data_IF_920191033765
#
_entry.id   IF_920191033765
#
_cell.length_a   1.000
_cell.length_b   1.000
_cell.length_c   1.000
_cell.angle_alpha   90.00
_cell.angle_beta   90.00
_cell.angle_gamma   90.00
#
_symmetry.space_group_name_H-M   'P 1'
#
loop_
_entity.id
_entity.type
_entity.pdbx_description
1 polymer ?
#
# COMPACT_ATOMS: atom_id res chain seq x y z
N UNK A 1 2.63 37.22 6.29
CA UNK A 1 3.65 36.64 5.33
C UNK A 1 2.50 35.38 4.55
N UNK A 2 3.31 35.58 3.95
CA UNK A 2 2.90 34.23 2.69
C UNK A 2 3.49 32.98 2.85
N UNK A 3 2.85 31.80 2.99
CA UNK A 3 3.68 30.36 3.21
C UNK A 3 4.46 30.12 1.89
N UNK A 4 6.08 29.60 2.38
CA UNK A 4 6.52 28.91 1.79
C UNK A 4 6.51 28.14 0.22
N UNK A 5 7.16 28.28 -0.96
CA UNK A 5 7.11 27.29 -1.84
C UNK A 5 6.66 25.88 -1.25
N UNK A 6 8.03 25.54 -0.92
CA UNK A 6 7.55 24.20 0.34
C UNK A 6 6.34 23.43 0.35
N UNK A 7 5.90 24.12 1.74
CA UNK A 7 4.32 24.16 2.08
C UNK A 7 3.08 24.08 0.79
N UNK A 8 3.46 25.13 -0.35
CA UNK A 8 2.24 25.19 -1.38
C UNK A 8 2.60 24.14 -2.31
N UNK A 9 3.55 23.34 -2.52
CA UNK A 9 3.55 22.30 -3.43
C UNK A 9 2.73 21.24 -2.89
N UNK A 10 3.26 20.77 -1.59
CA UNK A 10 2.72 20.08 -0.58
C UNK A 10 1.45 20.05 -0.73
N UNK A 11 0.60 21.08 -0.33
CA UNK A 11 -0.29 21.26 -0.15
C UNK A 11 -1.43 21.31 -1.60
N UNK A 12 -0.69 21.66 -2.28
CA UNK A 12 -0.97 21.44 -3.86
C UNK A 12 -1.07 19.58 -4.24
N UNK A 13 -0.11 18.85 -3.67
CA UNK A 13 -0.10 17.71 -4.68
C UNK A 13 -1.54 16.87 -3.41
N UNK A 14 -1.49 16.67 -2.26
CA UNK A 14 -2.35 16.34 -0.87
C UNK A 14 -4.02 17.25 -1.82
N UNK A 15 -3.83 18.10 -2.27
CA UNK A 15 -5.38 18.80 -2.77
C UNK A 15 -6.06 18.09 -4.33
N UNK A 16 -4.87 17.46 -4.92
CA UNK A 16 -5.08 16.94 -5.77
C UNK A 16 -5.04 15.49 -5.91
N UNK A 17 -4.59 15.34 -4.85
CA UNK A 17 -4.93 13.37 -4.82
C UNK A 17 -5.94 13.29 -4.37
N UNK A 18 -6.83 12.17 -5.36
CA UNK A 18 -8.38 11.40 -5.56
C UNK A 18 -7.89 9.89 -5.57
N UNK A 19 -9.08 9.05 -5.79
CA UNK A 19 -9.16 8.47 -5.95
C UNK A 19 -10.05 8.07 -6.93
N UNK A 20 -8.89 7.29 -7.97
CA UNK A 20 -9.34 6.97 -9.59
C UNK A 20 -9.52 5.75 -9.59
N UNK A 21 -10.43 5.39 -10.11
CA UNK A 21 -10.99 3.85 -9.91
C UNK A 21 -11.16 3.52 -11.79
N UNK A 22 -10.94 4.19 -12.75
CA UNK A 22 -10.89 4.40 -14.10
C UNK A 22 -9.30 3.93 -14.63
N UNK A 23 -8.86 2.49 -14.41
CA UNK A 23 -7.65 2.87 -14.75
C UNK A 23 -7.32 2.01 -15.89
N UNK A 24 -5.65 2.15 -16.46
CA UNK A 24 -5.56 1.47 -17.41
C UNK A 24 -3.90 1.22 -17.19
N UNK A 25 -3.41 0.39 -17.89
CA UNK A 25 -2.13 0.47 -18.33
C UNK A 25 -0.75 1.26 -18.55
N UNK A 26 -1.41 2.66 -19.00
CA UNK A 26 -0.33 3.26 -19.41
C UNK A 26 0.54 4.30 -17.61
N UNK A 27 1.80 4.23 -17.80
CA UNK A 27 2.12 4.64 -16.69
C UNK A 27 2.89 6.36 -17.37
N UNK A 28 2.79 7.28 -16.70
CA UNK A 28 3.58 8.65 -17.15
C UNK A 28 5.29 8.39 -16.53
N UNK A 29 5.29 7.10 -15.91
CA UNK A 29 7.28 6.98 -15.57
C UNK A 29 7.09 5.34 -15.37
N UNK A 30 8.82 5.41 -15.61
CA UNK A 30 8.53 3.74 -15.44
C UNK A 30 8.09 3.03 -14.29
N UNK A 31 7.98 1.66 -14.58
CA UNK A 31 7.86 0.75 -13.39
C UNK A 31 8.92 0.90 -12.58
N UNK A 32 10.22 0.95 -12.70
CA UNK A 32 11.46 1.28 -11.96
C UNK A 32 11.08 2.29 -10.85
N UNK A 33 11.26 3.29 -11.50
CA UNK A 33 10.37 4.41 -10.97
C UNK A 33 9.24 4.63 -9.66
N UNK A 34 8.33 3.81 -10.23
CA UNK A 34 7.25 3.50 -9.04
C UNK A 34 7.95 2.60 -7.99
N UNK A 35 8.76 1.54 -8.64
CA UNK A 35 9.30 0.54 -7.52
C UNK A 35 10.20 1.92 -6.58
N UNK A 36 11.08 2.56 -7.21
CA UNK A 36 11.90 3.41 -6.31
C UNK A 36 11.32 4.18 -5.20
N UNK A 37 10.35 4.86 -5.69
CA UNK A 37 9.21 5.53 -4.61
C UNK A 37 9.06 4.72 -3.76
N UNK A 38 7.95 3.69 -3.88
CA UNK A 38 7.83 2.81 -3.37
C UNK A 38 8.84 2.60 -2.08
N UNK A 39 10.03 2.28 -2.36
CA UNK A 39 11.28 2.00 -1.40
C UNK A 39 11.49 3.11 -0.61
N UNK A 40 11.91 4.34 -1.43
CA UNK A 40 12.32 5.23 -0.42
C UNK A 40 11.07 6.02 0.14
N UNK A 41 10.47 5.64 0.16
CA UNK A 41 9.07 6.19 0.87
C UNK A 41 8.42 5.11 2.18
N UNK A 42 8.58 3.38 1.98
CA UNK A 42 8.61 2.88 2.81
C UNK A 42 9.73 2.89 4.39
N UNK A 43 10.74 3.34 3.53
CA UNK A 43 12.14 3.92 4.39
C UNK A 43 11.89 4.96 5.09
N UNK A 44 11.45 6.15 4.50
CA UNK A 44 11.65 7.46 5.46
C UNK A 44 10.06 7.45 5.92
N UNK A 45 9.47 7.23 6.00
CA UNK A 45 8.12 6.90 6.89
C UNK A 45 8.86 6.37 8.45
N UNK A 46 8.17 7.49 8.86
CA UNK A 46 8.52 7.17 10.70
C UNK A 46 7.62 6.36 11.07
N UNK A 47 8.24 5.53 12.18
CA UNK A 47 7.46 4.41 12.85
C UNK A 47 7.69 4.57 14.24
N UNK A 48 7.03 4.03 15.31
CA UNK A 48 7.02 4.58 16.35
C UNK A 48 8.37 3.06 16.84
N UNK A 49 9.58 3.78 18.16
CA UNK A 49 10.71 3.45 18.27
C UNK A 49 11.53 2.59 16.97
N UNK A 50 11.20 3.41 15.81
CA UNK A 50 11.66 3.68 14.91
C UNK A 50 11.58 1.78 14.56
N UNK A 51 10.79 0.82 14.71
CA UNK A 51 10.39 -0.57 14.15
C UNK A 51 10.32 -1.24 13.13
N UNK A 52 9.69 -0.22 11.95
CA UNK A 52 10.14 -0.39 10.80
C UNK A 52 9.30 -1.95 10.36
N UNK A 53 8.17 -1.83 11.28
CA UNK A 53 7.03 -2.93 10.68
C UNK A 53 6.44 -2.87 9.13
N UNK A 54 6.75 -1.88 8.54
CA UNK A 54 5.99 -1.70 7.72
C UNK A 54 6.35 -2.84 6.26
N UNK A 55 5.79 -3.22 5.25
CA UNK A 55 6.52 -3.82 4.02
C UNK A 55 5.39 -3.41 3.07
N UNK A 56 5.60 -3.60 1.45
CA UNK A 56 5.15 -3.24 0.33
C UNK A 56 5.97 -4.13 -0.69
N UNK A 57 5.00 -4.96 -1.53
CA UNK A 57 5.15 -5.63 -2.53
C UNK A 57 4.20 -4.58 -3.81
N UNK A 58 4.77 -4.75 -4.88
CA UNK A 58 4.68 -3.79 -5.67
C UNK A 58 4.47 -5.12 -7.38
N UNK A 59 3.01 -5.24 -7.46
CA UNK A 59 3.07 -5.84 -8.87
C UNK A 59 2.50 -5.10 -9.81
N UNK A 60 3.00 -5.61 -11.08
CA UNK A 60 2.73 -5.26 -12.17
C UNK A 60 2.28 -5.89 -13.52
N UNK A 61 1.73 -5.83 -14.81
CA UNK A 61 1.25 -6.36 -15.68
C UNK A 61 0.52 -7.43 -15.26
N UNK A 62 0.85 -9.21 -16.11
CA UNK A 62 0.23 -10.22 -15.49
C UNK A 62 0.16 -10.39 -14.38
N UNK A 63 1.47 -10.33 -13.16
CA UNK A 63 1.05 -10.74 -11.98
C UNK A 63 -0.06 -9.61 -11.61
N UNK A 64 -0.18 -8.76 -11.34
CA UNK A 64 -0.85 -7.46 -11.15
C UNK A 64 -2.67 -8.30 -11.45
N UNK A 65 -2.98 -8.43 -12.48
CA UNK A 65 -4.03 -9.60 -13.20
C UNK A 65 -4.08 -10.84 -12.13
N UNK A 66 -3.18 -11.53 -12.16
CA UNK A 66 -3.53 -12.87 -10.95
C UNK A 66 -3.92 -12.02 -9.69
N UNK A 67 -2.98 -11.39 -9.34
CA UNK A 67 -3.53 -10.78 -7.62
C UNK A 67 -5.01 -9.94 -7.65
N UNK A 68 -5.57 -9.51 -8.56
CA UNK A 68 -7.41 -9.22 -8.55
C UNK A 68 -7.49 -10.60 -9.13
N UNK A 69 -7.60 -11.48 -9.88
CA UNK A 69 -8.22 -12.82 -10.29
C UNK A 69 -8.18 -13.31 -8.64
N UNK A 70 -6.91 -13.75 -8.06
CA UNK A 70 -7.04 -14.37 -6.66
C UNK A 70 -8.43 -13.68 -5.88
N UNK A 71 -8.28 -12.42 -5.74
CA UNK A 71 -9.17 -11.32 -4.84
C UNK A 71 -10.35 -11.73 -5.34
N UNK A 72 -10.98 -12.00 -6.54
CA UNK A 72 -12.23 -12.22 -6.90
C UNK A 72 -12.42 -13.57 -6.27
N UNK A 73 -11.84 -14.56 -6.58
CA UNK A 73 -12.01 -15.80 -6.32
C UNK A 73 -12.26 -16.59 -5.35
N UNK A 74 -11.38 -15.51 -4.18
CA UNK A 74 -11.70 -15.53 -2.48
C UNK A 74 -12.47 -15.34 -1.57
N UNK A 75 -13.63 -14.66 -2.90
CA UNK A 75 -14.95 -14.03 -2.40
C UNK A 75 -15.73 -14.61 -2.68
N UNK A 76 -16.26 -15.60 -3.67
CA UNK A 76 -16.53 -16.64 -4.18
C UNK A 76 -17.84 -16.51 -4.68
N UNK A 77 -17.87 -14.98 -5.60
CA UNK A 77 -18.67 -14.51 -6.47
C UNK A 77 -19.48 -13.16 -5.45
N UNK A 78 -18.96 -12.85 -4.37
CA UNK A 78 -19.92 -12.10 -3.75
C UNK A 78 -18.83 -10.32 -3.82
N UNK A 79 -18.39 -10.45 -4.80
CA UNK A 79 -17.78 -9.11 -5.31
C UNK A 79 -18.10 -8.86 -6.81
N UNK A 80 -17.90 -7.64 -7.20
CA UNK A 80 -18.32 -7.78 -8.45
C UNK A 80 -17.27 -7.59 -9.61
N UNK A 81 -17.22 -8.64 -10.62
CA UNK A 81 -16.30 -9.26 -11.00
C UNK A 81 -15.51 -7.64 -12.40
N UNK A 82 -16.41 -6.55 -12.45
CA UNK A 82 -16.08 -5.62 -13.20
C UNK A 82 -15.38 -4.57 -12.96
N UNK A 83 -15.79 -4.38 -11.61
CA UNK A 83 -15.02 -3.61 -10.22
C UNK A 83 -13.34 -4.41 -9.80
N UNK A 84 -13.56 -5.59 -10.33
CA UNK A 84 -11.66 -6.21 -9.63
C UNK A 84 -11.01 -6.16 -11.34
N UNK A 85 -11.62 -6.08 -12.26
CA UNK A 85 -11.35 -6.46 -13.70
C UNK A 85 -10.97 -4.86 -14.26
N UNK A 86 -11.60 -3.33 -13.66
CA UNK A 86 -11.56 -2.37 -13.60
C UNK A 86 -10.01 -2.10 -13.03
N UNK A 87 -9.58 -2.57 -11.25
CA UNK A 87 -8.16 -2.83 -10.87
C UNK A 87 -7.01 -3.40 -11.51
N UNK A 88 -7.46 -4.78 -12.17
CA UNK A 88 -6.35 -5.50 -12.86
C UNK A 88 -6.06 -5.07 -14.33
N UNK A 89 -7.23 -4.03 -14.90
CA UNK A 89 -6.60 -3.28 -16.25
C UNK A 89 -5.22 -2.31 -15.93
N UNK A 90 -5.55 -1.53 -14.83
CA UNK A 90 -4.19 -0.62 -13.74
C UNK A 90 -3.08 -1.38 -14.41
N UNK A 91 -2.18 -0.50 -14.36
CA UNK A 91 -0.37 -1.15 -14.41
C UNK A 91 0.38 -2.13 -13.34
N UNK A 92 -0.23 -1.73 -12.26
CA UNK A 92 0.25 -2.27 -10.90
C UNK A 92 -0.50 -2.04 -9.71
N UNK A 93 -0.08 -2.74 -8.94
CA UNK A 93 -1.06 -2.61 -7.52
C UNK A 93 0.40 -2.50 -6.40
N UNK A 94 -0.18 -2.17 -5.76
CA UNK A 94 1.18 -1.88 -4.49
C UNK A 94 0.44 -2.34 -3.40
N UNK A 95 0.58 -3.72 -2.71
CA UNK A 95 0.10 -4.29 -0.98
C UNK A 95 0.62 -3.94 -0.18
N UNK A 96 -0.07 -3.63 1.01
CA UNK A 96 0.72 -2.95 2.14
C UNK A 96 0.74 -4.20 3.51
N UNK A 97 1.59 -3.96 3.68
CA UNK A 97 1.57 -5.36 5.04
C UNK A 97 2.15 -4.15 6.32
N UNK A 98 2.18 -4.98 7.08
CA UNK A 98 2.96 -5.11 8.24
C UNK A 98 3.52 -6.47 8.74
N UNK A 99 4.43 -6.41 9.33
CA UNK A 99 5.64 -7.70 9.05
C UNK A 99 5.42 -7.71 11.40
N UNK A 100 4.37 -9.07 11.94
CA UNK A 100 4.00 -9.22 12.68
C UNK A 100 5.45 -9.31 13.32
N UNK A 101 6.19 -10.04 12.86
CA UNK A 101 7.72 -10.95 13.59
C UNK A 101 8.42 -9.58 14.38
N UNK A 102 7.91 -8.50 13.52
CA UNK A 102 8.57 -7.11 14.17
C UNK A 102 8.17 -6.39 15.21
N UNK A 103 7.20 -6.56 15.07
CA UNK A 103 5.83 -5.95 16.37
C UNK A 103 6.08 -7.10 17.38
N UNK A 104 6.01 -8.37 17.28
CA UNK A 104 6.47 -9.63 18.19
C UNK A 104 7.92 -8.90 19.41
N UNK A 105 8.75 -8.68 18.31
CA UNK A 105 10.13 -8.77 18.94
C UNK A 105 10.34 -7.38 19.69
N UNK A 106 9.33 -6.23 19.45
CA UNK A 106 9.04 -4.75 20.01
C UNK A 106 8.42 -5.17 21.40
N UNK A 107 7.43 -6.03 20.92
CA UNK A 107 6.69 -6.17 22.24
C UNK A 107 7.18 -6.55 23.59
N UNK A 108 8.18 -7.49 22.99
CA UNK A 108 8.77 -8.31 23.93
C UNK A 108 9.78 -7.69 24.74
N UNK A 109 10.76 -6.65 23.43
CA UNK A 109 12.06 -5.91 23.98
C UNK A 109 11.51 -4.69 25.11
N UNK A 110 10.33 -4.21 24.71
CA UNK A 110 9.37 -3.17 25.55
C UNK A 110 8.32 -3.68 26.36
N UNK A 111 8.07 -4.02 26.86
CA UNK A 111 7.16 -4.55 27.85
C UNK A 111 6.16 -3.76 28.09
N UNK A 112 6.76 -2.51 28.65
CA UNK A 112 5.99 -1.20 29.16
C UNK A 112 4.46 -0.81 28.32
N UNK A 113 5.55 -0.68 26.74
CA UNK A 113 4.72 -0.68 25.77
C UNK A 113 3.98 -1.37 25.07
N UNK A 114 3.45 -2.82 25.09
CA UNK A 114 3.59 -3.80 24.44
C UNK A 114 2.39 -3.91 23.50
N UNK A 115 1.08 -3.44 24.38
CA UNK A 115 0.03 -3.24 23.78
C UNK A 115 -0.04 -2.23 22.81
N UNK A 116 1.17 -1.40 22.54
CA UNK A 116 0.77 -0.12 22.09
C UNK A 116 1.47 -0.01 20.47
N UNK A 117 2.45 -1.16 20.59
CA UNK A 117 3.03 -1.31 19.04
C UNK A 117 2.10 -2.27 17.80
N UNK A 118 1.36 -3.17 17.97
CA UNK A 118 0.40 -3.07 17.01
C UNK A 118 -0.44 -1.72 16.61
N UNK A 119 -0.74 -0.58 17.55
CA UNK A 119 -1.40 0.04 17.23
C UNK A 119 -0.12 1.56 15.95
N UNK A 120 0.68 1.51 16.73
CA UNK A 120 1.41 2.31 15.94
C UNK A 120 1.94 1.62 14.66
N UNK A 121 2.34 0.28 14.43
CA UNK A 121 2.27 -0.06 13.37
C UNK A 121 0.82 0.18 12.12
N UNK A 122 0.14 -0.07 12.49
CA UNK A 122 -1.26 0.56 12.11
C UNK A 122 -0.77 2.16 11.02
N UNK A 123 -0.83 2.74 12.51
CA UNK A 123 -1.02 4.20 12.06
C UNK A 123 0.36 4.58 10.99
N UNK A 124 1.71 3.82 11.43
CA UNK A 124 2.55 4.31 10.54
C UNK A 124 2.36 3.47 8.84
N UNK A 125 1.59 2.76 9.03
CA UNK A 125 1.45 2.26 7.45
C UNK A 125 0.05 2.88 7.32
N UNK A 126 -0.54 3.28 7.44
CA UNK A 126 -1.78 4.60 7.22
C UNK A 126 -0.94 5.82 6.66
N UNK A 127 -0.02 6.18 7.26
CA UNK A 127 1.33 7.35 7.12
C UNK A 127 1.81 6.90 5.64
N UNK A 128 2.47 5.84 5.25
CA UNK A 128 3.31 5.32 3.90
C UNK A 128 1.89 5.21 3.35
N UNK A 129 0.37 4.67 3.49
CA UNK A 129 -0.10 4.51 2.70
C UNK A 129 -0.61 6.07 1.59
N UNK A 130 -0.76 7.02 2.53
CA UNK A 130 -0.78 8.63 2.50
C UNK A 130 0.24 8.94 1.85
N UNK A 131 1.62 8.53 2.11
CA UNK A 131 2.55 9.17 1.19
C UNK A 131 2.86 8.25 0.19
N UNK A 132 2.67 7.16 -0.20
CA UNK A 132 3.03 6.57 -1.48
C UNK A 132 2.15 7.40 -2.53
N UNK A 133 0.53 7.38 -2.13
CA UNK A 133 -0.30 7.70 -3.01
C UNK A 133 -0.58 9.06 -3.58
N UNK A 134 0.34 9.66 -2.26
CA UNK A 134 0.66 11.27 -2.85
C UNK A 134 1.55 11.44 -3.59
N UNK A 135 2.89 10.65 -3.41
CA UNK A 135 3.36 10.76 -4.50
C UNK A 135 3.40 10.31 -5.99
N UNK A 136 2.31 9.32 -6.19
CA UNK A 136 1.51 9.01 -7.26
C UNK A 136 1.03 9.90 -7.76
N UNK A 137 0.37 10.50 -7.10
CA UNK A 137 -0.06 11.60 -7.58
C UNK A 137 0.75 13.07 -8.04
N UNK A 138 2.10 13.23 -7.62
CA UNK A 138 2.80 13.81 -7.92
C UNK A 138 3.49 13.81 -8.94
N UNK A 139 3.79 11.96 -9.67
CA UNK A 139 4.33 11.93 -10.58
C UNK A 139 3.22 11.19 -11.91
N UNK A 140 1.71 11.98 -11.93
CA UNK A 140 0.80 12.04 -12.62
C UNK A 140 0.10 10.37 -12.88
N UNK A 141 0.19 9.54 -11.46
CA UNK A 141 -0.13 8.05 -11.51
C UNK A 141 -1.81 7.88 -10.78
N UNK A 142 -2.84 8.38 -11.09
CA UNK A 142 -3.85 7.76 -11.03
C UNK A 142 -3.87 6.23 -9.86
N UNK A 143 -4.45 6.20 -8.76
CA UNK A 143 -4.69 5.34 -7.71
C UNK A 143 -5.76 5.32 -6.97
N UNK A 144 -6.23 4.09 -6.40
CA UNK A 144 -7.28 4.04 -5.09
C UNK A 144 -7.04 3.25 -3.86
N UNK A 145 -6.98 3.55 -3.15
CA UNK A 145 -7.14 2.86 -1.81
C UNK A 145 -7.94 1.72 -1.33
N UNK A 146 -7.75 0.16 -1.36
CA UNK A 146 -9.29 -0.75 -1.26
C UNK A 146 -8.18 -1.56 0.13
N UNK A 147 -9.60 -1.87 0.75
CA UNK A 147 -9.65 -2.95 1.76
C UNK A 147 -10.13 -4.22 1.11
N UNK A 148 -9.53 -5.21 1.11
CA UNK A 148 -10.45 -6.48 0.79
C UNK A 148 -9.94 -7.72 1.89
N UNK A 149 -9.32 -7.06 2.49
CA UNK A 149 -8.65 -8.30 3.77
C UNK A 149 -9.93 -7.84 4.86
N UNK A 150 -10.13 -9.45 5.46
CA UNK A 150 -9.15 -10.43 5.97
C UNK A 150 -9.61 -11.30 4.90
N UNK A 151 -10.38 -11.14 4.08
CA UNK A 151 -11.12 -12.29 3.18
C UNK A 151 -9.55 -12.86 2.19
N UNK A 152 -9.24 -11.79 1.70
CA UNK A 152 -7.71 -12.73 0.79
C UNK A 152 -6.78 -12.64 1.21
N UNK A 153 -6.42 -12.58 2.17
CA UNK A 153 -5.31 -12.58 3.37
C UNK A 153 -4.28 -13.81 2.75
N UNK A 154 -4.97 -14.97 2.44
CA UNK A 154 -3.98 -16.24 2.61
C UNK A 154 -3.90 -16.20 0.70
N UNK A 155 -4.93 -15.76 -0.29
CA UNK A 155 -5.11 -15.99 -1.51
C UNK A 155 -3.53 -14.71 -1.63
N UNK A 156 -3.48 -13.74 -1.73
CA UNK A 156 -3.06 -12.73 -1.07
C UNK A 156 -0.94 -13.41 -1.14
N UNK A 157 -0.93 -14.16 0.00
CA UNK A 157 0.02 -15.34 0.38
C UNK A 157 0.47 -15.56 -0.78
N UNK A 158 -0.21 -16.48 -1.52
CA UNK A 158 0.13 -17.54 -2.20
C UNK A 158 0.64 -16.80 -3.61
N UNK A 159 -0.10 -15.90 -4.06
CA UNK A 159 0.19 -15.49 -5.15
C UNK A 159 1.38 -14.42 -5.31
N UNK A 160 1.36 -14.04 -3.99
CA UNK A 160 2.56 -13.20 -4.25
C UNK A 160 4.07 -13.84 -3.42
N UNK A 161 4.10 -14.79 -2.35
CA UNK A 161 5.15 -15.54 -1.57
C UNK A 161 5.50 -14.59 -0.47
N UNK A 162 4.38 -13.94 0.11
CA UNK A 162 4.59 -13.27 1.29
C UNK A 162 5.19 -14.29 2.04
N UNK A 163 5.73 -13.22 3.07
CA UNK A 163 6.34 -14.08 4.37
C UNK A 163 4.58 -14.17 5.16
N UNK A 164 4.69 -15.99 5.87
CA UNK A 164 3.36 -15.66 6.65
C UNK A 164 3.46 -14.45 8.23
N UNK A 165 4.59 -13.79 8.01
CA UNK A 165 4.65 -13.28 9.44
C UNK A 165 3.90 -11.13 8.90
N UNK A 166 4.08 -11.27 7.77
CA UNK A 166 3.23 -10.38 7.15
C UNK A 166 1.85 -10.44 6.72
N UNK A 167 1.56 -9.22 7.67
CA UNK A 167 -0.26 -9.00 7.81
C UNK A 167 -0.52 -8.22 6.54
N UNK A 168 -1.64 -8.71 5.65
CA UNK A 168 -2.20 -8.02 4.55
C UNK A 168 -3.02 -6.76 5.30
N UNK A 169 -2.61 -5.52 5.21
CA UNK A 169 -3.65 -3.76 5.73
C UNK A 169 -4.37 -3.44 4.16
N UNK A 170 -3.74 -3.14 3.00
CA UNK A 170 -4.36 -2.49 2.38
C UNK A 170 -3.79 -2.63 0.80
N UNK A 171 -4.96 -2.57 -0.35
CA UNK A 171 -4.80 -2.51 -1.67
C UNK A 171 -4.67 -1.28 -2.30
N UNK A 172 -3.96 -0.78 -3.30
CA UNK A 172 -3.98 -0.06 -4.35
C UNK A 172 -3.34 -0.01 -5.54
N UNK A 173 -4.88 -0.41 -6.31
CA UNK A 173 -4.09 -0.28 -7.82
C UNK A 173 -4.16 0.83 -8.58
#
# INVERSE_FOLDING_TARGET
MALNSDYQAFKNVVAARRSVYALNADLPVSEDDIVSVVKDLTELTPDAFNQKSARAIVVFGEKNREVWDAIYDAFDGKVDRAKTDAFAAGAGTVLYFIDRSIIQSMQEQYVLYADRFPVWAQQANGMLQFNIWSAFRSLGVGASLQHYNPVIDEAIREVTGAPASWELVAQAP
#
